data_IF_179309093930
#
_entry.id   IF_179309093930
#
_cell.length_a   1.000
_cell.length_b   1.000
_cell.length_c   1.000
_cell.angle_alpha   90.00
_cell.angle_beta   90.00
_cell.angle_gamma   90.00
#
_symmetry.space_group_name_H-M   'P 1'
#
loop_
_entity.id
_entity.type
_entity.pdbx_description
1 polymer ?
#
# COMPACT_ATOMS: atom_id res chain seq x y z
N UNK A 1 10.78 9.37 13.25
CA UNK A 1 9.60 9.79 12.57
C UNK A 1 8.35 9.53 12.97
N UNK A 2 8.36 7.86 13.38
CA UNK A 2 7.01 7.00 14.50
C UNK A 2 6.53 8.23 15.29
N UNK A 3 7.64 7.92 16.54
CA UNK A 3 7.57 9.39 17.89
C UNK A 3 6.58 10.39 17.09
N UNK A 4 6.82 11.05 16.07
CA UNK A 4 5.82 12.38 16.06
C UNK A 4 4.54 12.07 15.69
N UNK A 5 4.36 11.46 15.10
CA UNK A 5 3.01 10.85 14.67
C UNK A 5 2.37 10.16 15.72
N UNK A 6 2.94 9.29 16.95
CA UNK A 6 2.54 8.69 17.90
C UNK A 6 1.79 10.38 18.82
N UNK A 7 2.39 11.30 18.96
CA UNK A 7 2.05 12.18 19.55
C UNK A 7 0.89 13.16 19.40
N UNK A 8 0.62 13.10 17.44
CA UNK A 8 -0.38 13.60 17.63
C UNK A 8 -1.51 12.87 16.21
N UNK A 9 -1.93 11.83 16.76
CA UNK A 9 -2.75 10.62 16.10
C UNK A 9 -4.10 11.15 16.05
N UNK A 10 -4.34 11.88 14.79
CA UNK A 10 -5.60 12.28 14.61
C UNK A 10 -6.54 11.75 14.14
N UNK A 11 -7.63 12.61 14.92
CA UNK A 11 -9.19 11.59 14.42
C UNK A 11 -9.44 10.76 13.46
N UNK A 12 -9.12 12.02 12.43
CA UNK A 12 -8.94 11.23 11.14
C UNK A 12 -7.55 11.10 10.73
N UNK A 13 -7.37 10.02 9.88
CA UNK A 13 -5.91 9.48 9.26
C UNK A 13 -6.46 9.58 8.06
N UNK A 14 -6.06 10.28 6.79
CA UNK A 14 -5.98 10.59 5.32
C UNK A 14 -4.60 10.38 5.25
N UNK A 15 -3.97 10.50 3.51
CA UNK A 15 -2.82 10.92 2.74
C UNK A 15 -2.88 12.54 2.83
N UNK A 16 -3.92 13.31 2.97
CA UNK A 16 -3.56 14.47 3.24
C UNK A 16 -3.25 14.96 4.85
N UNK A 17 -3.58 14.35 5.67
CA UNK A 17 -2.95 14.16 7.08
C UNK A 17 -1.30 13.86 7.38
N UNK A 18 -0.87 12.67 6.87
CA UNK A 18 -0.15 12.33 6.39
C UNK A 18 0.77 12.94 5.78
N UNK A 19 0.58 13.85 5.06
CA UNK A 19 1.41 14.91 4.11
C UNK A 19 2.00 16.24 5.10
N UNK A 20 0.59 16.59 5.52
CA UNK A 20 0.56 17.68 6.73
C UNK A 20 1.64 17.56 8.11
N UNK A 21 1.65 15.76 8.59
CA UNK A 21 2.24 15.61 9.34
C UNK A 21 3.88 15.64 9.02
N UNK A 22 4.33 15.61 7.84
CA UNK A 22 5.95 15.06 7.22
C UNK A 22 6.11 13.57 7.42
N UNK A 23 5.12 13.43 7.37
CA UNK A 23 4.99 11.19 7.73
C UNK A 23 4.79 10.69 5.95
N UNK A 24 5.67 9.83 5.80
CA UNK A 24 6.28 9.30 4.99
C UNK A 24 5.74 9.61 3.58
N UNK A 25 6.46 10.63 2.97
CA UNK A 25 6.45 11.43 1.97
C UNK A 25 6.72 10.78 0.57
N UNK A 26 5.52 10.96 0.10
CA UNK A 26 4.94 9.56 -1.23
C UNK A 26 4.40 8.36 -0.66
N UNK A 27 4.69 7.99 -0.12
CA UNK A 27 4.00 7.10 0.72
C UNK A 27 3.00 6.60 1.55
N UNK A 28 2.24 7.52 1.67
CA UNK A 28 0.95 7.96 2.50
C UNK A 28 -0.20 7.13 2.05
N UNK A 29 -0.25 6.56 0.80
CA UNK A 29 -1.26 5.21 0.66
C UNK A 29 -1.02 4.23 1.17
N UNK A 30 0.63 3.63 1.06
CA UNK A 30 0.99 2.19 1.74
C UNK A 30 1.14 2.62 2.78
N UNK A 31 0.95 3.44 3.60
CA UNK A 31 1.00 3.50 4.86
C UNK A 31 -0.63 3.75 5.39
N UNK A 32 -1.53 3.87 5.04
CA UNK A 32 -2.91 4.17 5.42
C UNK A 32 -3.32 2.32 5.02
N UNK A 33 -2.93 1.74 4.20
CA UNK A 33 -3.13 0.51 3.88
C UNK A 33 -2.59 -0.34 5.22
N UNK A 34 -1.30 0.11 5.59
CA UNK A 34 -1.07 -0.98 6.99
C UNK A 34 -1.82 -0.77 8.17
N UNK A 35 -1.97 0.61 8.13
CA UNK A 35 -2.98 0.89 9.45
C UNK A 35 -4.10 0.61 9.40
N UNK A 36 -4.46 0.58 8.59
CA UNK A 36 -6.03 -0.32 8.30
C UNK A 36 -6.34 -2.08 8.36
N UNK A 37 -5.15 -2.49 7.63
CA UNK A 37 -5.41 -4.04 7.42
C UNK A 37 -4.63 -4.13 9.21
N UNK A 38 -3.39 -3.48 10.36
CA UNK A 38 -3.76 -3.68 11.61
C UNK A 38 -5.15 -3.44 12.46
N UNK A 39 -6.15 -2.51 11.68
CA UNK A 39 -7.34 -2.34 12.28
C UNK A 39 -6.96 -1.24 13.02
N UNK A 40 -6.00 -0.31 12.99
CA UNK A 40 -5.68 0.83 13.71
C UNK A 40 -6.82 2.15 13.26
N UNK A 41 -7.26 2.08 11.71
CA UNK A 41 -7.99 2.99 11.00
C UNK A 41 -8.98 2.25 10.78
N UNK A 42 -10.13 2.54 10.46
CA UNK A 42 -11.42 2.00 9.87
C UNK A 42 -11.20 2.63 7.73
N UNK A 43 -11.89 2.07 7.04
CA UNK A 43 -12.08 2.23 5.20
C UNK A 43 -12.26 3.96 5.05
N UNK A 44 -12.68 4.95 6.10
CA UNK A 44 -12.81 5.81 5.99
C UNK A 44 -11.56 6.94 6.36
N UNK A 45 -10.79 6.22 7.16
CA UNK A 45 -9.69 6.60 7.86
C UNK A 45 -9.87 7.00 9.02
N UNK A 46 -11.19 6.95 9.58
CA UNK A 46 -11.21 7.20 11.47
C UNK A 46 -10.35 5.98 12.20
N UNK A 47 -9.88 6.70 13.45
CA UNK A 47 -8.77 6.18 14.35
C UNK A 47 -10.18 5.16 14.70
N UNK A 48 -9.45 4.00 15.05
CA UNK A 48 -10.40 2.92 16.24
C UNK A 48 -10.32 3.50 17.19
N UNK A 49 -11.08 2.80 18.46
CA UNK A 49 -10.72 2.85 20.11
C UNK A 49 -9.66 2.12 20.78
N UNK A 50 -9.15 1.01 19.58
CA UNK A 50 -7.76 0.57 20.30
C UNK A 50 -6.69 1.12 19.47
N UNK A 51 -6.99 2.30 18.28
CA UNK A 51 -5.44 2.63 18.20
C UNK A 51 -5.48 3.67 19.12
N UNK A 52 -6.43 4.77 19.66
CA UNK A 52 -6.28 5.53 21.02
C UNK A 52 -5.46 4.83 21.85
N UNK A 53 -5.89 3.65 22.18
CA UNK A 53 -5.34 3.07 23.52
C UNK A 53 -3.76 2.98 22.81
N UNK A 54 -3.53 2.55 21.60
CA UNK A 54 -2.10 1.81 21.30
C UNK A 54 -1.24 3.58 21.57
N UNK A 55 -1.65 4.50 20.59
CA UNK A 55 -1.23 5.71 20.32
C UNK A 55 -1.21 6.45 21.78
N UNK A 56 -1.63 6.88 22.56
CA UNK A 56 -1.90 7.24 24.06
C UNK A 56 -0.44 6.75 24.88
N UNK A 57 -0.19 5.46 24.24
CA UNK A 57 1.52 5.03 25.26
C UNK A 57 2.44 6.04 24.94
N UNK A 58 2.99 6.99 26.05
CA UNK A 58 3.93 7.61 25.65
C UNK A 58 5.26 6.65 25.68
N UNK A 59 5.59 5.70 26.29
CA UNK A 59 6.73 4.98 26.34
C UNK A 59 6.60 4.10 25.15
N UNK A 60 8.45 3.95 24.55
CA UNK A 60 8.13 2.91 23.59
C UNK A 60 7.79 1.41 23.75
N UNK A 61 8.18 1.13 25.25
CA UNK A 61 8.09 -0.34 25.37
C UNK A 61 6.97 -0.60 25.90
N UNK A 62 5.74 0.33 26.46
CA UNK A 62 4.46 0.26 26.44
C UNK A 62 3.70 0.08 25.42
N UNK A 63 4.11 1.00 23.79
CA UNK A 63 3.29 0.95 22.66
C UNK A 63 3.74 -0.16 22.00
N UNK A 64 5.03 -0.71 21.91
CA UNK A 64 5.26 -1.91 21.28
C UNK A 64 4.84 -2.93 21.92
N UNK A 65 4.43 -3.00 23.53
CA UNK A 65 3.60 -4.35 23.79
C UNK A 65 2.02 -4.00 23.49
N UNK A 66 1.72 -2.59 23.44
CA UNK A 66 0.41 -2.62 22.94
C UNK A 66 0.10 -2.94 21.40
N UNK A 67 1.15 -2.92 20.67
CA UNK A 67 1.16 -2.62 19.17
C UNK A 67 0.96 -4.35 18.49
N UNK A 68 1.76 -4.96 19.63
CA UNK A 68 2.19 -6.61 19.12
C UNK A 68 1.05 -7.31 19.03
N UNK A 69 -0.07 -7.35 20.17
CA UNK A 69 -0.91 -8.12 19.65
C UNK A 69 -2.11 -7.71 18.37
N UNK A 70 -2.01 -6.40 18.11
CA UNK A 70 -2.69 -6.24 17.04
C UNK A 70 -1.58 -6.69 15.34
N UNK A 71 -0.80 -6.58 15.30
CA UNK A 71 0.36 -7.37 14.68
C UNK A 71 0.06 -8.66 14.61
N UNK A 72 0.11 -9.53 15.96
CA UNK A 72 -0.38 -11.09 15.64
C UNK A 72 -1.93 -11.19 15.41
N UNK A 73 -2.88 -10.40 15.68
CA UNK A 73 -3.73 -10.36 14.95
C UNK A 73 -3.75 -10.01 13.25
N UNK A 74 -3.67 -9.37 13.09
CA UNK A 74 -3.42 -8.70 11.64
C UNK A 74 -2.32 -10.28 11.11
N UNK A 75 -1.68 -10.73 11.19
CA UNK A 75 -1.10 -11.75 10.87
C UNK A 75 -1.26 -12.96 11.13
N UNK A 76 -2.74 -13.37 11.86
CA UNK A 76 -2.83 -14.89 12.19
C UNK A 76 -2.58 -15.86 11.70
N UNK A 77 -2.48 -16.33 10.40
CA UNK A 77 -2.27 -17.17 10.08
C UNK A 77 -0.62 -17.71 9.50
N UNK A 78 -0.03 -16.67 9.70
CA UNK A 78 1.48 -16.93 10.07
C UNK A 78 1.52 -17.30 11.50
N UNK A 79 1.00 -16.64 12.57
CA UNK A 79 0.98 -17.24 13.82
C UNK A 79 0.26 -18.70 14.32
N UNK A 80 -0.56 -19.19 13.61
CA UNK A 80 -1.48 -20.35 13.21
C UNK A 80 -0.74 -21.52 13.05
N UNK A 81 0.50 -21.09 12.13
CA UNK A 81 1.46 -21.96 11.32
C UNK A 81 2.78 -22.07 12.33
N UNK A 82 3.33 -21.25 12.84
CA UNK A 82 3.90 -21.04 13.61
C UNK A 82 4.69 -20.26 15.18
N UNK A 83 3.32 -20.36 15.69
CA UNK A 83 3.26 -20.00 17.14
C UNK A 83 4.25 -18.73 17.31
N UNK A 84 4.40 -18.69 18.68
CA UNK A 84 5.24 -17.23 19.08
C UNK A 84 6.80 -17.28 18.06
N UNK A 85 7.41 -18.15 17.47
CA UNK A 85 8.43 -18.26 17.14
C UNK A 85 8.64 -17.63 15.40
N UNK A 86 7.27 -16.97 15.27
CA UNK A 86 6.99 -16.46 13.99
C UNK A 86 7.59 -14.90 14.25
N UNK A 87 7.87 -14.18 15.20
CA UNK A 87 8.19 -12.87 15.43
C UNK A 87 9.71 -13.35 15.23
N UNK A 88 10.21 -14.41 14.58
CA UNK A 88 11.82 -14.76 14.61
C UNK A 88 12.28 -15.39 13.24
N UNK A 89 11.36 -15.40 12.69
CA UNK A 89 11.64 -16.33 11.44
C UNK A 89 12.42 -15.70 9.99
N UNK A 90 13.42 -16.40 10.11
CA UNK A 90 14.43 -15.61 8.90
C UNK A 90 13.45 -14.94 7.67
N UNK A 91 14.12 -14.44 6.65
CA UNK A 91 13.58 -13.33 5.66
C UNK A 91 13.19 -14.95 4.93
N UNK A 92 13.95 -15.75 4.67
CA UNK A 92 13.45 -17.29 3.63
C UNK A 92 12.09 -17.49 3.59
N UNK A 93 11.85 -17.84 5.14
CA UNK A 93 10.98 -18.74 5.34
C UNK A 93 9.87 -17.83 5.25
N UNK A 94 9.69 -16.27 5.95
CA UNK A 94 8.65 -15.23 5.94
C UNK A 94 8.27 -15.09 4.51
N UNK A 95 9.56 -15.30 3.24
CA UNK A 95 9.23 -15.30 1.90
C UNK A 95 8.03 -16.43 1.57
N UNK A 96 8.90 -17.26 1.47
CA UNK A 96 8.28 -18.96 1.45
C UNK A 96 6.93 -19.30 1.92
N UNK A 97 6.41 -18.43 3.50
CA UNK A 97 4.93 -18.14 3.67
C UNK A 97 4.14 -17.20 2.88
N UNK A 98 4.81 -16.22 2.92
CA UNK A 98 3.75 -15.06 2.09
C UNK A 98 3.46 -15.43 0.63
N UNK A 99 4.28 -16.19 -0.16
CA UNK A 99 4.20 -16.43 -1.15
C UNK A 99 3.28 -17.83 -1.35
N UNK A 100 2.87 -18.85 -0.65
CA UNK A 100 2.62 -19.93 -0.65
C UNK A 100 1.49 -19.75 -0.09
N UNK A 101 1.17 -18.80 0.75
CA UNK A 101 -0.12 -18.64 1.36
C UNK A 101 -1.35 -17.51 0.67
N UNK A 102 -0.50 -16.32 -0.11
CA UNK A 102 -0.93 -15.29 -0.44
C UNK A 102 -1.02 -15.42 -2.17
N UNK A 103 -0.33 -16.60 -2.31
CA UNK A 103 0.00 -16.59 -4.02
C UNK A 103 0.50 -15.16 -5.02
N UNK A 104 1.85 -15.31 -4.35
CA UNK A 104 2.26 -13.69 -4.70
C UNK A 104 3.45 -13.89 -5.44
N UNK A 105 4.12 -12.97 -6.40
CA UNK A 105 5.23 -13.04 -7.04
C UNK A 105 6.65 -13.02 -5.86
N UNK A 106 7.69 -13.58 -6.59
CA UNK A 106 8.98 -13.02 -5.54
C UNK A 106 9.41 -12.04 -4.93
N UNK A 107 9.07 -10.88 -5.85
CA UNK A 107 9.06 -9.55 -5.48
C UNK A 107 8.10 -9.39 -4.41
N UNK A 108 7.03 -9.13 -4.37
CA UNK A 108 5.66 -9.03 -3.41
C UNK A 108 5.74 -10.55 -2.16
N UNK A 109 6.17 -11.12 -2.23
CA UNK A 109 6.34 -11.77 -0.93
C UNK A 109 7.88 -11.39 0.20
N UNK A 110 8.72 -10.64 -0.86
CA UNK A 110 9.84 -10.11 -0.38
C UNK A 110 9.33 -8.83 0.17
N UNK A 111 8.58 -8.15 -0.06
CA UNK A 111 8.10 -6.97 0.50
C UNK A 111 7.24 -7.04 1.59
N UNK A 112 6.23 -8.05 1.39
CA UNK A 112 5.41 -8.43 2.78
C UNK A 112 5.90 -8.99 3.72
N UNK A 113 7.56 -9.42 3.73
CA UNK A 113 8.25 -10.58 4.63
C UNK A 113 9.23 -9.20 5.21
N UNK A 114 9.52 -8.26 4.69
CA UNK A 114 10.36 -6.53 4.88
C UNK A 114 9.49 -6.20 5.80
N UNK A 115 8.12 -6.35 5.60
CA UNK A 115 6.57 -5.23 5.80
C UNK A 115 6.78 -5.81 7.39
N UNK A 116 6.18 -7.03 7.63
CA UNK A 116 6.39 -7.80 8.90
C UNK A 116 7.84 -7.68 9.88
N UNK A 117 8.70 -7.69 9.16
CA UNK A 117 9.91 -7.58 10.22
C UNK A 117 9.88 -6.15 10.99
N UNK A 118 9.42 -4.76 9.89
CA UNK A 118 9.73 -3.81 10.47
C UNK A 118 8.40 -3.53 11.56
N UNK A 119 7.78 -4.26 11.11
CA UNK A 119 5.86 -4.33 12.40
C UNK A 119 6.28 -5.17 13.09
N UNK A 120 7.12 -6.32 13.32
CA UNK A 120 7.67 -7.15 14.54
C UNK A 120 8.63 -5.84 15.39
N UNK A 121 9.17 -5.50 15.18
CA UNK A 121 10.54 -4.78 15.40
C UNK A 121 9.50 -3.21 16.19
N UNK A 122 8.54 -2.39 15.34
CA UNK A 122 7.57 -2.29 16.04
C UNK A 122 6.66 -2.55 17.44
N UNK A 123 6.61 -3.87 16.96
CA UNK A 123 5.98 -4.49 18.35
C UNK A 123 7.17 -4.99 19.23
N UNK A 124 8.68 -4.99 19.08
CA UNK A 124 9.44 -5.29 20.25
C UNK A 124 9.57 -6.12 20.37
N UNK A 125 9.96 -6.82 19.34
CA UNK A 125 10.17 -8.30 18.18
C UNK A 125 11.07 -8.00 17.14
N UNK A 126 12.40 -8.29 17.67
CA UNK A 126 13.79 -7.72 16.57
C UNK A 126 14.28 -6.76 16.25
N UNK A 127 15.47 -7.34 15.19
CA UNK A 127 15.63 -5.61 15.31
C UNK A 127 15.17 -4.83 13.74
N UNK A 128 15.18 -3.34 13.47
CA UNK A 128 14.75 -2.83 12.66
C UNK A 128 15.56 -3.11 11.27
N UNK A 129 15.25 -3.43 10.24
CA UNK A 129 15.99 -4.00 9.17
C UNK A 129 16.64 -2.95 8.30
N UNK A 130 18.31 -3.29 8.49
CA UNK A 130 18.67 -1.96 7.80
C UNK A 130 18.46 -1.15 6.85
N UNK A 131 18.21 -0.43 6.92
CA UNK A 131 17.69 0.88 6.24
C UNK A 131 18.48 1.00 4.47
N UNK A 132 17.61 0.28 3.75
CA UNK A 132 18.18 0.57 2.35
C UNK A 132 18.10 2.14 2.09
N UNK A 133 19.07 2.49 1.41
CA UNK A 133 19.39 4.24 1.03
C UNK A 133 17.90 4.09 0.10
N UNK A 134 16.89 5.09 0.40
CA UNK A 134 15.48 5.56 -0.49
C UNK A 134 16.38 5.90 -1.71
N UNK A 135 16.27 4.94 -2.56
CA UNK A 135 16.66 5.54 -4.25
C UNK A 135 15.38 6.69 -4.22
N UNK A 136 15.65 7.97 -4.25
CA UNK A 136 14.99 9.39 -4.60
C UNK A 136 14.24 8.44 -6.17
N UNK A 137 13.05 8.49 -6.07
CA UNK A 137 12.00 8.37 -7.10
C UNK A 137 12.36 9.53 -7.62
N UNK A 138 13.34 9.53 -8.64
CA UNK A 138 13.71 10.53 -9.92
C UNK A 138 12.14 10.88 -10.62
N UNK A 139 12.16 12.27 -9.84
CA UNK A 139 10.92 12.75 -10.41
C UNK A 139 10.54 12.79 -11.74
N UNK A 140 10.39 11.95 -12.76
CA UNK A 140 10.04 11.48 -14.06
C UNK A 140 9.60 13.04 -14.63
N UNK A 141 10.59 14.03 -14.51
CA UNK A 141 10.59 15.80 -15.08
C UNK A 141 9.87 15.32 -16.54
N UNK A 142 8.18 15.30 -16.51
CA UNK A 142 7.56 15.24 -17.72
C UNK A 142 8.04 16.58 -18.46
N UNK A 143 8.38 16.36 -19.32
CA UNK A 143 8.86 17.28 -20.09
C UNK A 143 7.97 18.51 -20.51
N UNK A 144 8.15 19.77 -20.89
CA UNK A 144 6.69 20.85 -20.90
C UNK A 144 6.86 20.71 -22.43
N UNK A 145 5.61 20.07 -22.77
CA UNK A 145 5.05 19.77 -24.14
C UNK A 145 5.01 21.35 -23.84
N UNK A 146 5.91 22.17 -25.25
CA UNK A 146 4.77 23.15 -25.60
C UNK A 146 4.30 23.08 -26.61
N UNK A 147 3.15 23.44 -26.53
CA UNK A 147 1.20 23.07 -26.80
C UNK A 147 1.29 24.59 -26.96
N UNK A 148 1.80 25.31 -28.26
CA UNK A 148 1.21 26.46 -28.96
C UNK A 148 -0.67 25.90 -28.93
N UNK A 149 -1.26 26.87 -28.48
CA UNK A 149 -2.77 26.74 -27.93
C UNK A 149 -3.49 27.76 -29.98
N UNK A 150 -3.87 27.34 -30.61
CA UNK A 150 -4.99 28.02 -31.43
C UNK A 150 -6.23 28.46 -30.35
N UNK A 151 -6.30 29.78 -30.07
CA UNK A 151 -7.57 30.70 -29.75
C UNK A 151 -8.50 30.09 -30.51
N UNK A 152 -9.83 29.28 -30.30
CA UNK A 152 -11.13 29.11 -30.62
C UNK A 152 -11.96 29.46 -29.58
N UNK A 153 -12.78 30.03 -30.00
CA UNK A 153 -14.29 30.67 -29.05
C UNK A 153 -15.26 29.72 -29.21
N UNK A 154 -15.55 29.67 -27.44
CA UNK A 154 -16.69 29.76 -27.09
C UNK A 154 -17.88 29.25 -27.40
N UNK A 155 -18.56 27.96 -27.33
CA UNK A 155 -20.55 27.47 -27.36
C UNK A 155 -20.35 26.49 -25.56
N UNK A 156 -21.31 27.53 -25.25
CA UNK A 156 -22.08 26.71 -24.14
C UNK A 156 -22.87 25.33 -24.24
N UNK A 157 -22.34 24.35 -23.58
CA UNK A 157 -23.75 23.57 -23.68
C UNK A 157 -22.92 21.97 -22.80
N UNK A 158 -24.43 21.97 -21.78
CA UNK A 158 -24.66 20.44 -21.18
C UNK A 158 -23.78 19.56 -20.81
N UNK A 159 -23.65 19.37 -19.46
CA UNK A 159 -22.99 18.30 -18.72
C UNK A 159 -23.02 16.98 -19.98
N UNK A 160 -21.56 16.91 -20.46
CA UNK A 160 -21.33 15.52 -20.86
C UNK A 160 -20.12 15.04 -19.59
N UNK A 161 -20.72 13.77 -18.85
CA UNK A 161 -19.29 13.34 -18.16
C UNK A 161 -18.65 12.33 -19.36
N UNK A 162 -17.68 12.93 -19.27
CA UNK A 162 -16.27 12.44 -20.26
C UNK A 162 -15.96 11.11 -19.22
N UNK A 163 -15.90 10.02 -19.26
CA UNK A 163 -15.98 8.40 -19.11
C UNK A 163 -14.38 7.98 -19.30
N UNK A 164 -13.61 8.00 -19.08
CA UNK A 164 -12.45 7.67 -19.24
C UNK A 164 -12.25 6.21 -18.66
N UNK A 165 -12.14 5.03 -19.24
CA UNK A 165 -11.76 3.79 -19.25
C UNK A 165 -10.34 3.40 -19.42
N UNK A 166 -9.87 3.16 -18.25
CA UNK A 166 -8.19 2.55 -18.54
C UNK A 166 -8.41 0.99 -18.45
N UNK A 167 -8.43 -0.03 -19.70
CA UNK A 167 -8.51 -1.37 -19.58
C UNK A 167 -6.55 -2.38 -19.50
N UNK A 168 -6.61 -2.31 -18.63
CA UNK A 168 -5.03 -4.14 -18.52
C UNK A 168 -5.71 -4.48 -18.51
N UNK A 169 -5.12 -5.26 -19.15
CA UNK A 169 -5.30 -7.03 -19.83
C UNK A 169 -3.77 -7.51 -19.96
N UNK A 170 -4.03 -8.66 -18.86
CA UNK A 170 -2.64 -9.21 -18.93
C UNK A 170 -2.58 -10.59 -20.00
N UNK A 171 -1.69 -10.34 -20.49
CA UNK A 171 -0.85 -11.42 -21.96
C UNK A 171 -0.45 -12.24 -21.69
N UNK A 172 -1.18 -13.85 -21.37
CA UNK A 172 -0.30 -15.05 -21.52
C UNK A 172 0.87 -15.19 -22.62
N UNK A 173 2.31 -15.28 -21.51
CA UNK A 173 3.27 -15.17 -22.49
C UNK A 173 3.60 -16.42 -23.37
N UNK A 174 2.45 -17.31 -23.48
CA UNK A 174 2.49 -18.45 -24.67
C UNK A 174 1.07 -17.92 -25.83
N UNK A 175 0.92 -16.90 -25.64
CA UNK A 175 -0.14 -16.62 -26.82
C UNK A 175 0.46 -16.68 -28.08
N UNK A 176 -0.72 -17.65 -28.68
CA UNK A 176 -0.50 -17.60 -30.19
C UNK A 176 -0.84 -15.84 -31.35
N UNK A 177 -0.29 -15.56 -32.38
CA UNK A 177 -0.80 -14.40 -32.72
C UNK A 177 -2.79 -14.37 -33.03
N UNK A 178 -3.24 -15.82 -33.34
CA UNK A 178 -5.11 -16.23 -33.14
C UNK A 178 -4.90 -15.55 -32.24
N UNK A 179 -4.50 -15.55 -30.75
CA UNK A 179 -5.22 -15.08 -30.18
C UNK A 179 -5.32 -13.64 -29.57
N UNK A 180 -4.08 -13.27 -29.60
CA UNK A 180 -4.00 -11.68 -29.81
C UNK A 180 -4.88 -11.00 -30.70
N UNK A 181 -5.74 -11.24 -31.63
CA UNK A 181 -5.91 -10.91 -32.96
C UNK A 181 -7.34 -11.15 -32.17
N UNK A 182 -7.62 -11.89 -31.44
CA UNK A 182 -9.40 -12.07 -31.16
C UNK A 182 -9.61 -11.40 -29.75
N UNK A 183 -8.78 -11.03 -29.59
CA UNK A 183 -8.71 -10.05 -28.03
C UNK A 183 -8.81 -8.94 -28.25
N UNK A 184 -8.27 -8.42 -29.50
CA UNK A 184 -7.93 -7.21 -29.93
C UNK A 184 -9.48 -6.85 -30.90
N UNK A 185 -9.53 -7.56 -31.59
CA UNK A 185 -11.25 -7.86 -32.14
C UNK A 185 -12.25 -7.78 -31.67
N UNK A 186 -12.05 -8.57 -30.33
CA UNK A 186 -13.54 -8.08 -29.11
C UNK A 186 -13.51 -7.39 -28.17
N UNK A 187 -12.32 -6.29 -27.78
CA UNK A 187 -11.92 -4.84 -27.37
C UNK A 187 -12.72 -4.02 -27.82
N UNK A 188 -12.25 -4.06 -29.53
CA UNK A 188 -12.89 -3.14 -30.43
C UNK A 188 -14.58 -3.54 -30.71
N UNK A 189 -14.77 -4.50 -30.89
CA UNK A 189 -16.48 -4.01 -31.01
C UNK A 189 -17.18 -4.23 -29.58
N UNK A 190 -16.59 -4.00 -28.87
CA UNK A 190 -17.69 -4.06 -27.43
C UNK A 190 -17.17 -2.92 -26.64
N UNK A 191 -16.06 -2.11 -27.07
CA UNK A 191 -15.61 -0.45 -26.04
C UNK A 191 -16.34 0.67 -27.81
N UNK A 192 -16.29 -0.25 -28.91
CA UNK A 192 -16.76 1.15 -29.74
C UNK A 192 -17.94 1.30 -30.55
N UNK A 193 -19.16 0.48 -30.04
CA UNK A 193 -20.03 0.26 -30.60
C UNK A 193 -21.22 0.62 -29.50
N UNK A 194 -21.10 0.56 -28.38
CA UNK A 194 -21.65 1.03 -27.12
C UNK A 194 -22.20 2.05 -27.29
#
# INVERSE_FOLDING_TARGET
>A
MVTHFRKSFPANVDAGTLKKLDFAPNNESYVLNVLRFLGLIDQEGKKTTEATKIFNQHEDAAFSKALAPHVAKAYSELFKLHGEPAWDLDSGKLITFFRSHDGTTAVVGKLQASTFKVLAAYSGHGDFPAAKPAKKAAQAGVPPANITQPSTQNDRSSGAVGLTVRVEVNLPADGDQATYDRIFKSIRENLLNG
#
